data_IF_912157633490
#
_entry.id   IF_912157633490
#
_cell.length_a   1.000
_cell.length_b   1.000
_cell.length_c   1.000
_cell.angle_alpha   90.00
_cell.angle_beta   90.00
_cell.angle_gamma   90.00
#
_symmetry.space_group_name_H-M   'P 1'
#
loop_
_entity.id
_entity.type
_entity.pdbx_description
1 polymer ?
#
# COMPACT_ATOMS: atom_id res chain seq x y z
N UNK A 1 9.57 -23.21 -12.01
CA UNK A 1 9.68 -22.75 -10.08
C UNK A 1 10.05 -23.69 -9.63
N UNK A 2 10.94 -23.84 -8.14
CA UNK A 2 11.52 -24.73 -7.91
C UNK A 2 11.27 -24.82 -6.43
N UNK A 3 10.48 -25.57 -6.01
CA UNK A 3 10.39 -25.72 -4.05
C UNK A 3 11.70 -26.00 -3.19
N UNK A 4 12.06 -25.21 -2.62
CA UNK A 4 13.11 -25.67 -1.59
C UNK A 4 13.06 -25.26 0.02
N UNK A 5 13.65 -26.24 0.81
CA UNK A 5 13.36 -26.50 2.20
C UNK A 5 13.94 -25.47 3.07
N UNK A 6 14.50 -24.29 2.81
CA UNK A 6 15.01 -23.24 3.43
C UNK A 6 14.20 -21.94 2.81
N UNK A 7 14.35 -20.91 3.69
CA UNK A 7 13.29 -19.73 3.80
C UNK A 7 15.20 -18.80 2.70
N UNK A 8 14.87 -18.42 1.96
CA UNK A 8 15.63 -17.43 1.12
C UNK A 8 15.33 -16.18 0.94
N UNK A 9 16.32 -15.30 1.56
CA UNK A 9 15.90 -13.70 1.13
C UNK A 9 16.41 -13.24 -0.02
N UNK A 10 15.75 -12.20 -0.82
CA UNK A 10 15.86 -11.16 -1.98
C UNK A 10 17.40 -11.17 -2.24
N UNK A 11 17.94 -11.43 -3.53
CA UNK A 11 18.94 -11.68 -3.90
C UNK A 11 18.90 -10.42 -5.10
N UNK A 12 20.52 -9.58 -4.40
CA UNK A 12 20.79 -8.50 -5.34
C UNK A 12 21.91 -8.94 -5.93
N UNK A 13 22.59 -8.56 -7.25
CA UNK A 13 23.53 -8.08 -7.58
C UNK A 13 24.64 -7.06 -7.27
N UNK A 14 25.99 -7.35 -7.61
CA UNK A 14 27.19 -6.70 -6.70
C UNK A 14 26.57 -4.60 -7.42
N UNK A 15 26.00 -4.86 -8.75
CA UNK A 15 25.26 -3.50 -9.17
C UNK A 15 23.81 -3.44 -8.29
N UNK A 16 23.36 -3.67 -7.36
CA UNK A 16 22.17 -3.32 -6.80
C UNK A 16 20.31 -3.82 -7.53
N UNK A 17 21.31 -4.93 -8.74
CA UNK A 17 19.78 -5.31 -9.44
C UNK A 17 19.39 -6.53 -8.54
N UNK A 18 18.28 -6.12 -8.56
CA UNK A 18 17.41 -7.77 -7.97
C UNK A 18 17.22 -9.02 -8.98
N UNK A 19 17.97 -10.00 -8.70
CA UNK A 19 17.80 -11.21 -8.97
C UNK A 19 17.26 -12.54 -8.80
N UNK A 20 16.42 -12.09 -7.48
CA UNK A 20 15.51 -12.86 -6.89
C UNK A 20 14.51 -12.33 -5.98
N UNK A 21 13.45 -13.07 -6.04
CA UNK A 21 12.16 -11.87 -4.43
C UNK A 21 12.49 -12.22 -3.03
N UNK A 22 13.32 -14.08 -3.18
CA UNK A 22 13.28 -14.62 -1.77
C UNK A 22 12.10 -15.65 -1.88
N UNK A 23 12.04 -16.45 -0.76
CA UNK A 23 11.20 -17.55 -0.32
C UNK A 23 9.75 -16.54 -0.19
N UNK A 24 8.72 -16.79 -1.21
CA UNK A 24 7.34 -16.52 -1.01
C UNK A 24 6.34 -17.66 -0.37
N UNK A 25 5.38 -16.62 -0.02
CA UNK A 25 4.17 -17.39 0.49
C UNK A 25 3.39 -16.97 -1.02
N UNK A 26 2.41 -17.89 -1.54
CA UNK A 26 1.60 -17.43 -2.78
C UNK A 26 0.72 -18.07 -2.63
N UNK A 27 -0.51 -16.91 -2.69
CA UNK A 27 -2.14 -17.14 -2.52
C UNK A 27 -2.97 -17.31 -3.43
N UNK A 28 -3.46 -18.02 -4.46
CA UNK A 28 -4.14 -18.04 -5.93
C UNK A 28 -5.48 -18.79 -5.11
N UNK A 29 -6.48 -17.91 -6.01
CA UNK A 29 -7.98 -17.83 -5.15
C UNK A 29 -9.05 -17.84 -7.17
N UNK A 30 -9.62 -18.06 -7.24
CA UNK A 30 -11.07 -17.94 -8.29
C UNK A 30 -12.01 -16.76 -7.68
N UNK A 31 -11.48 -15.64 -7.88
CA UNK A 31 -12.30 -14.60 -7.25
C UNK A 31 -13.58 -14.63 -7.84
N UNK A 32 -14.47 -14.67 -7.41
CA UNK A 32 -16.24 -14.31 -7.97
C UNK A 32 -16.02 -12.55 -7.76
N UNK A 33 -17.19 -12.56 -9.17
CA UNK A 33 -17.36 -10.90 -9.06
C UNK A 33 -18.19 -9.95 -7.72
N UNK A 34 -18.66 -10.66 -7.28
CA UNK A 34 -18.82 -10.34 -5.68
C UNK A 34 -17.96 -9.58 -5.02
N UNK A 35 -17.46 -9.89 -4.73
CA UNK A 35 -16.06 -9.73 -3.44
C UNK A 35 -15.07 -9.23 -3.90
N UNK A 36 -15.05 -9.09 -5.49
CA UNK A 36 -14.20 -8.24 -6.02
C UNK A 36 -13.32 -6.84 -5.65
N UNK A 37 -14.72 -5.84 -5.06
CA UNK A 37 -14.29 -4.55 -3.91
C UNK A 37 -13.77 -4.87 -2.53
N UNK A 38 -14.50 -5.78 -1.93
CA UNK A 38 -13.90 -6.37 -0.51
C UNK A 38 -12.01 -6.74 -0.64
N UNK A 39 -12.01 -7.75 -1.87
CA UNK A 39 -10.46 -8.14 -1.94
C UNK A 39 -9.96 -7.33 -2.28
N UNK A 40 -9.89 -5.91 -3.58
CA UNK A 40 -9.64 -5.08 -3.57
C UNK A 40 -9.09 -4.13 -2.54
N UNK A 41 -10.30 -4.09 -1.71
CA UNK A 41 -9.51 -3.14 -0.54
C UNK A 41 -8.34 -3.72 0.29
N UNK A 42 -8.57 -4.98 0.78
CA UNK A 42 -7.62 -5.73 1.65
C UNK A 42 -6.57 -6.13 0.92
N UNK A 43 -6.36 -6.12 -0.78
CA UNK A 43 -4.96 -6.33 -1.19
C UNK A 43 -4.49 -4.35 -1.30
N UNK A 44 -5.38 -3.56 -1.26
CA UNK A 44 -4.54 -2.57 -0.87
C UNK A 44 -3.91 -2.34 0.30
N UNK A 45 -4.14 -2.79 0.97
CA UNK A 45 -3.39 -2.49 2.51
C UNK A 45 -2.51 -3.60 2.88
N UNK A 46 -2.33 -5.15 1.62
CA UNK A 46 -1.43 -6.00 1.95
C UNK A 46 0.20 -5.72 0.80
N UNK A 47 0.94 -6.11 1.88
CA UNK A 47 2.49 -5.73 0.97
C UNK A 47 2.52 -7.31 0.41
N UNK A 48 2.08 -7.18 -1.11
CA UNK A 48 1.82 -8.47 -1.77
C UNK A 48 2.51 -8.17 -3.27
N UNK A 49 2.64 -8.75 -4.02
CA UNK A 49 3.31 -8.62 -5.49
C UNK A 49 2.26 -9.46 -6.47
N UNK A 50 2.02 -8.94 -7.06
CA UNK A 50 0.78 -9.53 -8.03
C UNK A 50 1.24 -10.47 -8.90
N UNK A 51 1.06 -11.65 -9.53
CA UNK A 51 2.20 -12.46 -10.10
C UNK A 51 0.95 -12.99 -11.46
N UNK A 52 -0.04 -12.55 -11.02
CA UNK A 52 -1.06 -12.61 -12.39
C UNK A 52 -2.67 -12.28 -11.65
N UNK A 53 -3.87 -12.45 -12.45
CA UNK A 53 -4.85 -12.61 -11.65
C UNK A 53 -5.33 -13.92 -11.03
N UNK A 54 -5.72 -13.14 -9.92
CA UNK A 54 -5.96 -14.07 -8.50
C UNK A 54 -4.67 -14.55 -7.77
N UNK A 55 -3.45 -14.44 -8.18
CA UNK A 55 -2.24 -14.93 -7.75
C UNK A 55 -1.73 -13.70 -7.23
N UNK A 56 -1.25 -14.13 -5.96
CA UNK A 56 -0.84 -12.89 -5.08
C UNK A 56 0.34 -13.73 -4.02
N UNK A 57 2.29 -13.02 -4.39
CA UNK A 57 2.88 -13.05 -3.70
C UNK A 57 3.13 -12.79 -2.24
N UNK A 58 3.57 -12.95 -0.86
CA UNK A 58 3.73 -12.59 -0.49
C UNK A 58 5.45 -12.98 0.42
N UNK A 59 5.63 -12.15 0.69
CA UNK A 59 7.44 -12.19 1.44
C UNK A 59 7.43 -13.42 2.82
N UNK A 60 8.01 -14.36 2.89
CA UNK A 60 7.94 -15.58 4.13
C UNK A 60 8.91 -14.47 4.99
N UNK A 61 10.15 -13.73 4.64
CA UNK A 61 10.54 -13.44 6.02
C UNK A 61 10.19 -11.97 6.50
N UNK A 62 8.95 -11.27 6.17
CA UNK A 62 8.45 -9.96 7.05
C UNK A 62 7.52 -10.58 7.86
N UNK A 63 8.20 -11.12 9.12
CA UNK A 63 7.31 -11.74 10.38
C UNK A 63 6.59 -10.52 11.01
N UNK A 64 4.90 -10.32 10.73
CA UNK A 64 4.35 -10.00 11.86
C UNK A 64 4.44 -7.96 11.33
N UNK A 65 3.46 -7.74 10.43
CA UNK A 65 3.20 -6.35 10.64
C UNK A 65 2.89 -5.81 12.23
N UNK A 66 3.20 -5.24 13.08
CA UNK A 66 3.25 -5.42 14.44
C UNK A 66 1.66 -5.60 14.84
N UNK A 67 1.33 -6.17 15.90
CA UNK A 67 0.03 -5.91 16.25
C UNK A 67 -0.73 -4.43 16.56
N UNK A 68 -1.29 -4.39 16.10
CA UNK A 68 -2.14 -2.36 15.46
C UNK A 68 -1.85 -2.42 14.29
N UNK A 69 -1.02 -2.76 13.06
CA UNK A 69 -0.63 -2.06 12.12
C UNK A 69 -2.39 -2.39 10.98
N UNK A 70 -2.28 -1.62 10.42
CA UNK A 70 -3.34 -1.30 9.45
C UNK A 70 -3.13 -2.72 8.02
N UNK A 71 -1.83 -3.11 8.11
CA UNK A 71 -1.68 -4.49 6.95
C UNK A 71 -2.03 -5.17 7.21
N UNK A 72 -2.06 -6.14 6.02
CA UNK A 72 -2.82 -6.72 6.11
C UNK A 72 -1.26 -8.27 5.47
N UNK A 73 -0.97 -8.35 6.05
CA UNK A 73 0.20 -10.06 5.79
C UNK A 73 -0.42 -11.33 5.05
N UNK A 74 0.29 -12.15 5.03
CA UNK A 74 -0.13 -13.43 4.16
C UNK A 74 -1.38 -14.02 4.86
N UNK A 75 -1.03 -14.17 6.06
CA UNK A 75 -1.66 -15.09 7.22
C UNK A 75 -3.15 -14.16 7.44
N UNK A 76 -3.17 -13.46 7.61
CA UNK A 76 -4.35 -12.96 7.60
C UNK A 76 -5.28 -12.73 6.11
N UNK A 77 -4.49 -12.19 4.78
CA UNK A 77 -4.89 -12.50 3.50
C UNK A 77 -5.71 -13.93 3.43
N UNK A 78 -4.78 -14.52 3.65
CA UNK A 78 -5.04 -15.97 3.70
C UNK A 78 -6.42 -16.71 4.13
N UNK A 79 -6.89 -16.26 5.58
CA UNK A 79 -8.02 -16.38 6.26
C UNK A 79 -9.23 -15.78 5.80
N UNK A 80 -9.22 -14.48 4.68
CA UNK A 80 -9.79 -13.89 4.30
C UNK A 80 -10.67 -14.77 3.33
N UNK A 81 -9.26 -15.07 2.31
CA UNK A 81 -9.83 -15.29 1.35
C UNK A 81 -10.11 -16.54 1.01
N UNK A 82 -10.04 -17.52 2.04
CA UNK A 82 -10.37 -18.87 2.71
C UNK A 82 -12.36 -18.97 2.47
N UNK A 83 -13.00 -17.86 3.46
CA UNK A 83 -14.27 -17.00 3.27
C UNK A 83 -15.05 -16.78 2.16
N UNK A 84 -14.53 -16.76 1.07
CA UNK A 84 -14.51 -16.12 -0.21
C UNK A 84 -14.62 -17.25 -0.86
N UNK A 85 -13.46 -18.12 -1.24
CA UNK A 85 -13.14 -18.99 -1.79
C UNK A 85 -12.68 -20.16 -1.44
N UNK A 86 -13.72 -21.45 -1.59
CA UNK A 86 -13.26 -22.92 -0.33
C UNK A 86 -12.26 -23.36 -1.60
N UNK A 87 -11.92 -23.15 -2.57
CA UNK A 87 -11.05 -23.50 -3.45
C UNK A 87 -9.97 -23.17 -3.54
N UNK A 88 -9.44 -22.17 -2.73
CA UNK A 88 -8.52 -21.07 -2.43
C UNK A 88 -6.99 -22.00 -2.59
N UNK A 89 -5.76 -21.78 -3.10
CA UNK A 89 -4.64 -22.59 -2.35
C UNK A 89 -3.59 -21.86 -1.87
N UNK A 90 -2.75 -22.49 -1.48
CA UNK A 90 -1.77 -21.76 -0.73
C UNK A 90 0.04 -22.41 -0.88
N UNK A 91 0.57 -21.87 -1.56
CA UNK A 91 1.89 -22.28 -2.39
C UNK A 91 2.76 -21.90 -1.12
N UNK A 92 3.51 -22.31 -0.50
CA UNK A 92 4.67 -21.80 0.64
C UNK A 92 5.63 -22.07 -0.32
N UNK A 93 6.71 -21.01 0.32
CA UNK A 93 8.06 -21.60 -0.70
C UNK A 93 8.66 -21.06 -1.53
N UNK A 94 8.11 -20.47 -2.68
CA UNK A 94 7.97 -20.36 -3.94
C UNK A 94 9.10 -19.46 -4.31
N UNK A 95 10.26 -19.59 -5.00
CA UNK A 95 11.15 -18.61 -5.59
C UNK A 95 11.06 -18.21 -7.56
N UNK A 96 10.80 -17.39 -7.04
CA UNK A 96 11.25 -16.34 -8.54
C UNK A 96 12.17 -15.41 -8.96
N UNK A 97 12.99 -15.89 -9.68
CA UNK A 97 14.16 -15.86 -10.30
C UNK A 97 14.39 -15.72 -12.06
N UNK A 98 13.37 -15.61 -12.49
CA UNK A 98 13.74 -15.03 -13.84
C UNK A 98 13.13 -13.67 -13.90
N UNK A 99 14.47 -13.17 -14.35
CA UNK A 99 14.87 -11.37 -14.96
C UNK A 99 13.49 -11.04 -15.15
N UNK A 100 13.24 -10.83 -15.94
CA UNK A 100 11.93 -10.40 -16.92
C UNK A 100 10.79 -10.42 -15.75
N UNK A 101 10.33 -11.11 -15.35
CA UNK A 101 9.15 -11.44 -14.68
C UNK A 101 9.36 -10.19 -12.87
N UNK A 102 10.70 -10.46 -12.88
CA UNK A 102 11.17 -9.68 -11.48
C UNK A 102 11.14 -8.33 -11.63
N UNK A 103 11.48 -7.99 -13.26
CA UNK A 103 11.71 -6.32 -13.50
C UNK A 103 9.77 -5.87 -13.81
N UNK A 104 9.04 -6.60 -13.98
CA UNK A 104 7.74 -6.31 -14.41
C UNK A 104 7.16 -6.33 -12.74
N UNK A 105 7.18 -6.88 -12.43
CA UNK A 105 7.12 -7.17 -10.53
C UNK A 105 7.61 -6.03 -9.93
N UNK A 106 8.69 -4.87 -10.04
CA UNK A 106 8.77 -3.98 -9.32
C UNK A 106 8.13 -2.83 -9.95
N UNK A 107 8.26 -2.81 -11.73
CA UNK A 107 7.49 -1.87 -11.90
C UNK A 107 6.03 -1.84 -11.52
N UNK A 108 5.07 -2.76 -11.61
CA UNK A 108 4.21 -2.57 -11.29
C UNK A 108 3.75 -2.24 -9.25
N UNK A 109 5.15 -2.86 -9.15
CA UNK A 109 4.54 -1.97 -7.31
C UNK A 109 5.34 -0.56 -7.33
N UNK A 110 5.97 -0.20 -8.62
CA UNK A 110 6.13 1.02 -8.36
C UNK A 110 4.91 2.08 -8.78
N UNK A 111 4.40 1.50 -9.62
CA UNK A 111 3.31 1.94 -10.63
C UNK A 111 1.65 1.82 -9.23
N UNK A 112 1.97 0.64 -9.08
CA UNK A 112 1.07 0.90 -7.54
C UNK A 112 1.04 1.95 -6.66
N UNK A 113 2.25 1.95 -5.59
CA UNK A 113 2.19 2.66 -5.03
C UNK A 113 2.29 4.72 -5.10
N UNK A 114 2.72 4.85 -6.68
CA UNK A 114 2.54 5.87 -7.19
C UNK A 114 1.23 6.51 -7.23
N UNK A 115 -0.08 5.34 -7.61
CA UNK A 115 -1.39 5.56 -7.97
C UNK A 115 -1.75 5.64 -6.54
N UNK A 116 -1.43 4.75 -4.86
CA UNK A 116 -1.92 5.39 -4.03
C UNK A 116 -1.31 6.56 -3.69
N UNK A 117 -0.20 7.09 -3.77
CA UNK A 117 0.51 8.50 -2.93
C UNK A 117 -0.79 9.54 -4.15
N UNK A 118 -0.49 9.58 -5.75
CA UNK A 118 -1.17 10.46 -6.89
C UNK A 118 -2.64 10.77 -6.22
N UNK A 119 -3.90 9.50 -5.60
CA UNK A 119 -4.87 9.69 -5.32
C UNK A 119 -4.89 9.92 -3.92
N UNK A 120 -4.01 10.31 -3.09
CA UNK A 120 -4.00 11.24 -2.36
C UNK A 120 -3.59 12.72 -1.97
N UNK A 121 -2.79 13.05 -3.31
CA UNK A 121 -2.69 14.22 -3.60
C UNK A 121 -3.98 14.87 -3.86
N UNK A 122 -4.69 14.12 -4.79
CA UNK A 122 -5.90 14.34 -5.88
C UNK A 122 -6.67 14.72 -4.91
N UNK A 123 -7.33 13.75 -3.36
CA UNK A 123 -7.74 13.73 -2.40
C UNK A 123 -7.35 15.27 -1.19
N UNK A 124 -6.66 15.88 -1.42
CA UNK A 124 -6.07 16.99 -0.82
C UNK A 124 -6.61 18.65 -1.62
N UNK A 125 -6.11 18.33 -3.20
CA UNK A 125 -6.13 19.33 -3.96
C UNK A 125 -7.80 19.37 -4.13
N UNK A 126 -9.00 18.34 -4.12
CA UNK A 126 -9.81 18.31 -4.01
C UNK A 126 -10.62 19.07 -3.04
N UNK A 127 -10.17 18.38 -1.63
CA UNK A 127 -10.81 19.03 -0.57
C UNK A 127 -10.28 20.43 0.05
N UNK A 128 -9.22 20.80 -0.72
CA UNK A 128 -8.46 22.16 -0.24
C UNK A 128 -9.82 23.37 -1.55
N UNK A 129 -10.04 22.91 -2.70
CA UNK A 129 -11.07 23.51 -3.67
C UNK A 129 -12.31 23.55 -2.87
N UNK A 130 -13.08 22.49 -2.08
CA UNK A 130 -14.29 22.54 -1.50
C UNK A 130 -14.24 23.81 -0.21
N UNK A 131 -13.09 23.16 0.33
CA UNK A 131 -12.97 24.59 1.49
C UNK A 131 -12.86 25.69 1.22
N UNK A 132 -11.96 26.16 0.48
CA UNK A 132 -11.46 27.51 -0.81
C UNK A 132 -13.20 27.74 -1.47
N UNK A 133 -14.14 27.16 -1.64
CA UNK A 133 -15.55 27.54 -2.48
C UNK A 133 -16.76 27.33 -1.32
N UNK A 134 -16.18 27.07 0.17
CA UNK A 134 -17.25 27.37 1.54
C UNK A 134 -18.09 25.73 1.12
N UNK A 135 -17.53 24.77 0.42
CA UNK A 135 -18.50 23.69 0.44
C UNK A 135 -17.83 22.61 1.19
N UNK A 136 -18.62 22.56 2.43
CA UNK A 136 -18.58 21.67 3.45
C UNK A 136 -18.38 21.70 4.79
N UNK A 137 -19.17 21.35 5.79
CA UNK A 137 -18.93 21.63 7.37
C UNK A 137 -17.51 21.48 7.65
N UNK A 138 -17.26 21.56 8.80
CA UNK A 138 -15.86 21.99 9.58
C UNK A 138 -15.94 20.31 9.95
N UNK A 139 -16.73 19.89 10.10
CA UNK A 139 -16.78 18.01 10.59
C UNK A 139 -16.71 17.52 9.35
N UNK A 140 -16.81 17.68 8.09
CA UNK A 140 -16.47 16.91 7.17
C UNK A 140 -15.25 17.07 6.92
N UNK A 141 -14.69 18.52 6.83
CA UNK A 141 -13.27 18.92 6.42
C UNK A 141 -12.18 17.97 7.44
N UNK A 142 -12.33 18.47 8.35
CA UNK A 142 -11.74 17.36 9.61
C UNK A 142 -11.94 15.79 9.49
N UNK A 143 -12.91 15.43 9.02
CA UNK A 143 -13.04 13.82 9.19
C UNK A 143 -12.44 13.32 7.53
N UNK A 144 -12.57 14.03 6.50
CA UNK A 144 -12.17 13.80 5.27
C UNK A 144 -9.99 14.05 5.12
N UNK A 145 -9.70 15.02 5.79
CA UNK A 145 -8.55 15.36 6.51
C UNK A 145 -7.81 13.73 7.29
N UNK A 146 -8.97 13.87 7.97
CA UNK A 146 -7.98 12.59 8.85
C UNK A 146 -7.73 11.38 7.97
N UNK A 147 -9.26 11.08 7.39
CA UNK A 147 -8.71 9.74 5.93
C UNK A 147 -7.79 9.82 4.88
N UNK A 148 -7.70 11.38 4.81
CA UNK A 148 -6.46 11.35 3.76
C UNK A 148 -5.37 10.84 4.37
N UNK A 149 -5.10 11.53 5.50
CA UNK A 149 -3.58 11.60 6.65
C UNK A 149 -3.56 9.89 6.98
N UNK A 150 -5.12 8.78 7.08
CA UNK A 150 -4.74 7.69 7.34
C UNK A 150 -4.08 7.06 6.18
N UNK A 151 -4.68 7.01 5.28
CA UNK A 151 -3.92 6.55 3.83
C UNK A 151 -3.24 6.68 3.83
N UNK A 152 -2.48 7.84 3.84
CA UNK A 152 -1.15 8.66 3.67
C UNK A 152 0.02 7.46 4.38
N UNK A 153 -0.37 7.27 5.93
CA UNK A 153 0.15 6.61 6.58
C UNK A 153 0.63 5.23 6.31
N UNK A 154 -0.28 4.68 6.11
CA UNK A 154 -0.63 3.10 5.21
C UNK A 154 -0.19 3.27 3.95
N UNK A 155 0.40 3.71 2.90
CA UNK A 155 1.21 3.92 1.83
C UNK A 155 2.30 3.80 2.42
N UNK A 156 2.57 5.11 3.02
CA UNK A 156 4.02 5.10 3.44
C UNK A 156 4.62 3.90 4.29
N UNK A 157 3.66 3.10 5.15
CA UNK A 157 4.32 1.95 5.72
C UNK A 157 4.72 0.77 4.30
N UNK A 158 3.38 0.62 3.74
CA UNK A 158 3.65 -0.26 2.27
C UNK A 158 5.09 0.43 1.46
N UNK A 159 5.20 1.38 0.83
CA UNK A 159 6.40 1.76 0.46
C UNK A 159 7.65 1.28 1.07
N UNK A 160 7.65 1.79 2.29
CA UNK A 160 8.66 0.72 3.39
C UNK A 160 8.88 -0.14 2.88
N UNK A 161 8.38 -1.03 3.16
CA UNK A 161 7.74 -2.97 2.92
C UNK A 161 8.75 -3.41 1.57
N UNK A 162 8.17 -2.54 0.82
CA UNK A 162 8.81 -2.93 -0.66
C UNK A 162 10.71 -2.54 -0.86
N UNK A 163 10.30 -1.29 -0.30
CA UNK A 163 12.01 -0.65 -0.41
C UNK A 163 12.71 -1.49 0.03
N UNK A 164 12.23 -2.26 1.45
CA UNK A 164 13.14 -3.20 1.71
C UNK A 164 13.21 -4.92 1.26
N UNK A 165 12.31 -5.05 0.84
CA UNK A 165 11.86 -5.95 -0.41
C UNK A 165 12.38 -6.00 -1.36
N UNK A 166 11.89 -5.39 -2.24
CA UNK A 166 12.34 -5.17 -3.39
C UNK A 166 13.72 -4.38 -3.56
N UNK A 167 14.47 -4.20 -3.09
CA UNK A 167 15.95 -2.84 -2.94
C UNK A 167 15.53 -1.54 -3.72
N UNK A 168 14.02 -1.22 -3.73
CA UNK A 168 14.00 -0.12 -5.10
C UNK A 168 13.74 1.13 -3.85
N UNK A 169 14.05 2.63 -4.48
CA UNK A 169 13.89 3.16 -4.15
C UNK A 169 12.36 4.50 -4.53
N UNK A 170 11.74 4.39 -3.31
CA UNK A 170 9.65 4.87 -3.54
C UNK A 170 10.09 6.40 -2.40
N UNK A 171 11.38 6.63 -1.85
CA UNK A 171 11.40 7.75 -0.78
C UNK A 171 10.85 9.17 -2.24
N UNK A 172 11.07 9.74 -3.46
CA UNK A 172 11.38 10.16 -4.20
C UNK A 172 9.08 10.48 -4.18
N UNK A 173 8.70 9.56 -4.46
CA UNK A 173 6.95 9.48 -4.46
C UNK A 173 6.36 9.95 -3.16
N UNK A 174 7.29 10.09 -1.96
CA UNK A 174 6.26 10.09 -0.29
C UNK A 174 6.46 11.66 -0.55
N UNK A 175 7.54 12.37 -0.95
CA UNK A 175 7.25 13.98 -0.93
C UNK A 175 6.22 14.50 -1.58
N UNK A 176 5.53 14.58 -2.65
CA UNK A 176 4.83 14.75 -3.44
C UNK A 176 3.19 15.05 -2.72
N UNK A 177 2.95 14.73 -1.85
CA UNK A 177 1.87 15.06 -0.95
C UNK A 177 1.83 16.26 0.19
N UNK A 178 3.29 16.40 1.12
CA UNK A 178 3.45 17.77 1.71
C UNK A 178 3.08 18.64 1.37
N UNK A 179 3.57 19.34 -0.23
CA UNK A 179 3.23 20.16 -0.56
C UNK A 179 1.82 20.78 -0.47
N UNK A 180 0.22 19.97 -0.58
CA UNK A 180 -0.50 19.84 -0.75
C UNK A 180 -0.98 19.72 0.57
N UNK A 181 -0.54 18.91 1.86
CA UNK A 181 -1.17 18.77 3.27
C UNK A 181 -0.68 20.29 3.49
N UNK A 182 0.94 20.70 3.52
CA UNK A 182 1.01 22.28 3.73
C UNK A 182 -0.33 23.51 3.58
N UNK A 183 -0.63 23.20 2.02
CA UNK A 183 -1.58 24.09 2.10
C UNK A 183 -2.93 24.46 2.41
N UNK A 184 -3.38 22.86 2.20
CA UNK A 184 -4.59 23.18 2.93
C UNK A 184 -4.61 23.59 4.45
N UNK A 185 -3.60 22.64 5.35
CA UNK A 185 -3.67 23.27 6.87
C UNK A 185 -3.56 24.98 6.73
N UNK A 186 -2.66 25.94 6.13
CA UNK A 186 -3.06 27.01 6.37
C UNK A 186 -4.32 27.62 6.20
N UNK A 187 -5.30 27.25 4.56
CA UNK A 187 -6.36 27.31 4.49
C UNK A 187 -7.37 26.87 5.55
N UNK A 188 -7.16 26.17 6.46
CA UNK A 188 -8.13 25.22 7.50
C UNK A 188 -7.70 26.57 9.01
N UNK A 189 -6.31 26.69 8.69
CA UNK A 189 -6.02 27.73 10.19
C UNK A 189 -6.90 29.15 10.19
N UNK A 190 -6.10 29.54 8.46
CA UNK A 190 -7.37 30.66 8.10
C UNK A 190 -8.71 30.69 8.16
N UNK A 191 -9.21 29.79 7.71
CA UNK A 191 -10.85 29.24 8.03
C UNK A 191 -11.43 29.20 9.19
N UNK A 192 -10.77 28.59 9.95
CA UNK A 192 -11.38 27.79 11.50
C UNK A 192 -10.51 28.04 12.29
N UNK A 193 -9.24 28.79 12.33
CA UNK A 193 -8.74 29.87 13.39
C UNK A 193 -9.44 31.44 13.26
N UNK A 194 -10.19 31.74 12.60
CA UNK A 194 -10.31 33.37 12.94
C UNK A 194 -11.33 33.59 13.94
N UNK A 195 -11.30 32.44 14.92
CA UNK A 195 -11.61 32.76 16.46
C UNK A 195 -10.83 32.39 17.34
N UNK A 196 -9.69 32.78 17.77
CA UNK A 196 -8.82 32.77 19.03
C UNK A 196 -9.88 33.46 20.40
N UNK A 197 -10.27 33.40 20.99
CA UNK A 197 -10.98 34.20 22.06
C UNK A 197 -9.34 34.91 22.42
N UNK A 198 -9.63 36.13 22.13
CA UNK A 198 -8.78 37.21 23.09
C UNK A 198 -8.75 36.48 24.35
N UNK A 199 -7.68 35.49 24.78
CA UNK A 199 -7.19 35.91 26.69
C UNK A 199 -6.54 37.29 26.89
N UNK A 200 -7.61 37.85 28.10
CA UNK A 200 -7.43 38.70 28.41
C UNK A 200 -6.45 38.91 29.71
#
# INVERSE_FOLDING_TARGET
>A
MRRRREVERPRASKEGKLRGLGSLIVIAYKGSNRDRMKIAEVLRKSPCLRLCRGVYAFSQGFKRVGAGSELVDANRFWHFIREVDENAVVIPKLVVDNPDVIERIVEETRTRIEKGINGIVEGYENLYHKVKQNQGDREYVLSTTRKLRRRFVMVKKLAKVYEKWLRISLSPLMIKPYSRIRKLHTLLDEKYEAVRPRIA
#
